data_IF_296722565092
#
_entry.id   IF_296722565092
#
_cell.length_a   1.000
_cell.length_b   1.000
_cell.length_c   1.000
_cell.angle_alpha   90.00
_cell.angle_beta   90.00
_cell.angle_gamma   90.00
#
_symmetry.space_group_name_H-M   'P 1'
#
loop_
_entity.id
_entity.type
_entity.pdbx_description
1 polymer ?
#
# COMPACT_ATOMS: atom_id res chain seq x y z
N UNK A 1 -6.53 4.87 -7.20
CA UNK A 1 -5.25 4.13 -7.83
C UNK A 1 -5.09 4.39 -9.19
N UNK A 2 -6.33 3.70 -9.96
CA UNK A 2 -5.85 4.47 -11.47
C UNK A 2 -5.96 5.69 -11.72
N UNK A 3 -6.47 6.64 -10.94
CA UNK A 3 -6.31 8.16 -11.37
C UNK A 3 -4.82 8.40 -11.13
N UNK A 4 -4.41 7.79 -10.03
CA UNK A 4 -2.98 8.30 -9.24
C UNK A 4 -1.88 7.34 -10.48
N UNK A 5 -2.31 6.71 -11.03
CA UNK A 5 -1.44 5.77 -12.63
C UNK A 5 -1.54 7.16 -13.46
N UNK A 6 -2.56 7.57 -13.68
CA UNK A 6 -2.96 7.92 -15.25
C UNK A 6 -3.63 7.29 -15.76
N UNK A 7 -4.83 6.63 -14.69
CA UNK A 7 -5.39 5.33 -15.92
C UNK A 7 -6.68 6.01 -15.70
N UNK A 8 -7.57 5.49 -17.01
CA UNK A 8 -8.79 5.98 -16.95
C UNK A 8 -9.57 4.80 -16.51
N UNK A 9 -10.55 4.46 -15.17
CA UNK A 9 -10.98 3.95 -14.45
C UNK A 9 -11.97 3.47 -15.69
N UNK A 10 -12.18 1.88 -16.11
CA UNK A 10 -12.88 1.85 -16.94
C UNK A 10 -13.72 0.18 -16.93
N UNK A 11 -14.61 0.29 -16.96
CA UNK A 11 -15.93 -1.17 -16.89
C UNK A 11 -15.62 -1.76 -15.69
N UNK A 12 -15.09 -3.16 -16.24
CA UNK A 12 -14.96 -4.15 -15.46
C UNK A 12 -13.35 -4.11 -14.60
N UNK A 13 -13.73 -4.59 -12.92
CA UNK A 13 -13.03 -4.80 -11.92
C UNK A 13 -11.41 -5.47 -12.36
N UNK A 14 -11.72 -6.73 -13.26
CA UNK A 14 -11.21 -7.45 -13.58
C UNK A 14 -10.17 -6.38 -14.69
N UNK A 15 -10.46 -5.42 -15.22
CA UNK A 15 -9.85 -5.02 -16.29
C UNK A 15 -9.19 -3.59 -15.71
N UNK A 16 -9.76 -3.20 -14.74
CA UNK A 16 -9.02 -2.24 -14.30
C UNK A 16 -7.75 -3.10 -13.28
N UNK A 17 -7.83 -3.90 -12.58
CA UNK A 17 -6.63 -4.47 -12.28
C UNK A 17 -5.29 -4.44 -13.29
N UNK A 18 -6.11 -5.60 -14.39
CA UNK A 18 -4.82 -5.66 -15.23
C UNK A 18 -4.11 -4.73 -15.79
N UNK A 19 -4.98 -3.48 -16.02
CA UNK A 19 -4.31 -2.31 -16.49
C UNK A 19 -3.25 -1.83 -15.60
N UNK A 20 -3.78 -1.75 -13.94
CA UNK A 20 -2.79 -1.26 -13.08
C UNK A 20 -1.56 -2.33 -12.80
N UNK A 21 -1.50 -3.49 -12.97
CA UNK A 21 -0.76 -4.21 -13.00
C UNK A 21 0.19 -4.39 -14.41
N UNK A 22 -0.18 -4.54 -15.66
CA UNK A 22 0.64 -4.25 -16.62
C UNK A 22 1.55 -2.95 -16.32
N UNK A 23 0.73 -1.97 -16.15
CA UNK A 23 1.38 -0.42 -15.91
C UNK A 23 2.43 -0.22 -15.14
N UNK A 24 2.72 -1.04 -13.86
CA UNK A 24 3.38 -1.09 -13.29
C UNK A 24 4.35 -1.82 -13.36
N UNK A 25 4.23 -2.91 -14.42
CA UNK A 25 5.34 -3.91 -15.19
C UNK A 25 5.96 -2.91 -16.09
N UNK A 26 5.27 -1.94 -16.60
CA UNK A 26 5.92 -1.95 -17.97
C UNK A 26 6.91 -0.02 -17.51
N UNK A 27 6.31 0.63 -16.00
CA UNK A 27 7.00 1.35 -14.97
C UNK A 27 8.64 0.44 -14.85
N UNK A 28 8.21 -0.62 -14.45
CA UNK A 28 9.16 -1.45 -14.09
C UNK A 28 10.65 -1.63 -15.17
N UNK A 29 10.32 -2.51 -15.90
CA UNK A 29 10.61 -3.15 -17.48
C UNK A 29 11.04 -2.24 -18.26
N UNK A 30 10.42 -1.68 -18.64
CA UNK A 30 10.85 -0.47 -19.44
C UNK A 30 11.70 0.95 -19.29
N UNK A 31 10.87 1.51 -18.22
CA UNK A 31 11.19 2.88 -18.13
C UNK A 31 12.16 2.87 -16.35
N UNK A 32 12.48 1.74 -16.10
CA UNK A 32 13.97 1.58 -14.22
C UNK A 32 12.98 1.99 -13.48
N UNK A 33 11.71 2.52 -13.62
CA UNK A 33 10.65 2.66 -12.19
C UNK A 33 10.28 2.06 -11.41
N UNK A 34 10.49 2.31 -10.07
CA UNK A 34 10.04 1.55 -9.35
C UNK A 34 9.31 2.25 -8.47
N UNK A 35 7.78 1.88 -8.71
CA UNK A 35 6.74 3.05 -8.23
C UNK A 35 6.66 3.04 -6.39
N UNK A 36 6.58 3.67 -5.92
CA UNK A 36 5.59 4.00 -4.33
C UNK A 36 4.44 4.52 -4.53
N UNK A 37 3.15 3.12 -3.51
CA UNK A 37 1.94 3.77 -3.83
C UNK A 37 1.89 3.81 -2.15
N UNK A 38 1.88 4.97 -2.11
CA UNK A 38 1.07 5.55 -0.45
C UNK A 38 -0.40 5.63 0.33
N UNK A 39 -0.54 4.93 0.76
CA UNK A 39 -2.43 5.04 1.27
C UNK A 39 -2.02 5.43 2.44
N UNK A 40 -2.46 6.62 2.78
CA UNK A 40 -2.87 7.39 4.27
C UNK A 40 -4.88 6.87 4.20
N UNK A 41 -4.68 6.69 5.49
CA UNK A 41 -5.58 6.33 6.37
C UNK A 41 -5.97 5.21 5.82
N UNK A 42 -5.35 4.41 5.83
CA UNK A 42 -5.48 3.24 5.17
C UNK A 42 -6.28 2.42 6.48
N UNK A 43 -6.31 2.43 8.06
CA UNK A 43 -7.44 2.25 9.08
C UNK A 43 -8.93 2.57 8.80
N UNK A 44 -9.12 3.59 7.53
CA UNK A 44 -10.39 3.76 7.49
C UNK A 44 -11.34 2.76 5.97
N UNK A 45 -10.15 2.24 5.51
CA UNK A 45 -10.44 1.21 4.79
C UNK A 45 -10.66 -0.29 4.69
N UNK A 46 -12.01 -0.58 4.12
CA UNK A 46 -12.82 -2.13 4.71
C UNK A 46 -11.75 -2.73 4.27
N UNK A 47 -11.79 -3.91 4.75
CA UNK A 47 -11.36 -5.70 5.00
C UNK A 47 -10.70 -5.78 3.39
N UNK A 48 -12.00 -5.66 2.44
CA UNK A 48 -11.91 -6.24 0.91
C UNK A 48 -11.45 -5.04 0.07
N UNK A 49 -10.80 -4.15 0.54
CA UNK A 49 -9.95 -2.85 -0.26
C UNK A 49 -8.24 -3.23 0.10
N UNK A 50 -8.40 -3.76 1.22
CA UNK A 50 -7.07 -4.18 2.26
C UNK A 50 -6.48 -5.26 1.46
N UNK A 51 -7.43 -6.54 0.62
CA UNK A 51 -7.29 -7.34 0.30
C UNK A 51 -6.80 -7.44 -1.02
N UNK A 52 -7.29 -6.40 -1.79
CA UNK A 52 -7.18 -5.82 -2.96
C UNK A 52 -5.42 -5.56 -3.24
N UNK A 53 -5.60 -4.73 -2.20
CA UNK A 53 -4.29 -3.73 -2.41
C UNK A 53 -3.14 -4.90 -2.40
N UNK A 54 -3.10 -6.07 -1.52
CA UNK A 54 -2.52 -6.98 -1.46
C UNK A 54 -2.26 -7.94 -3.00
N UNK A 55 -3.17 -8.18 -3.20
CA UNK A 55 -3.23 -9.04 -5.17
C UNK A 55 -2.76 -8.11 -5.94
N UNK A 56 -2.47 -6.61 -5.96
CA UNK A 56 -2.15 -5.31 -6.55
C UNK A 56 -0.53 -5.40 -6.80
N UNK A 57 -0.17 -5.75 -5.12
CA UNK A 57 1.64 -5.75 -4.64
C UNK A 57 1.94 -7.33 -5.32
N UNK A 58 1.19 -8.32 -5.71
CA UNK A 58 1.42 -9.39 -5.80
C UNK A 58 1.94 -9.85 -7.82
N UNK A 59 2.89 -10.02 -7.43
CA UNK A 59 3.97 -10.12 -8.91
C UNK A 59 4.54 -11.42 -9.13
N UNK A 60 3.94 -12.43 -10.07
CA UNK A 60 4.44 -13.65 -10.28
C UNK A 60 4.82 -14.49 -9.00
N UNK A 61 3.34 -14.46 -7.90
CA UNK A 61 3.13 -15.30 -6.67
C UNK A 61 4.72 -14.92 -5.79
N UNK A 62 4.75 -13.20 -5.60
CA UNK A 62 5.71 -13.14 -4.93
C UNK A 62 7.26 -12.67 -5.59
N UNK A 63 7.33 -13.31 -6.46
CA UNK A 63 8.79 -13.50 -6.76
C UNK A 63 9.24 -12.12 -7.40
N UNK A 64 8.84 -11.50 -7.38
CA UNK A 64 9.20 -9.76 -8.33
C UNK A 64 8.45 -8.98 -8.00
N UNK A 65 9.35 -8.25 -7.27
CA UNK A 65 8.77 -7.11 -6.25
C UNK A 65 8.68 -5.48 -7.45
N UNK A 66 7.65 -5.51 -7.91
CA UNK A 66 7.52 -4.20 -8.70
C UNK A 66 6.99 -3.07 -7.94
N UNK A 67 6.60 -3.09 -6.90
CA UNK A 67 5.86 -1.83 -6.54
C UNK A 67 6.12 -1.80 -4.64
N UNK A 68 6.50 -0.73 -4.18
CA UNK A 68 6.32 -0.53 -2.61
C UNK A 68 5.21 -0.28 -2.57
N UNK A 69 4.26 -0.73 -1.45
CA UNK A 69 3.29 0.23 -0.94
C UNK A 69 3.08 0.35 0.33
N UNK A 70 2.81 1.58 0.89
CA UNK A 70 2.98 2.36 2.49
C UNK A 70 1.82 2.26 3.00
N UNK A 71 1.33 1.84 3.64
CA UNK A 71 0.24 1.89 4.32
C UNK A 71 0.38 2.80 6.22
N UNK A 72 0.01 3.86 5.94
CA UNK A 72 0.33 4.82 6.53
C UNK A 72 -1.52 5.07 7.65
N UNK A 73 -1.83 4.82 8.66
CA UNK A 73 -3.05 4.90 9.43
C UNK A 73 -2.83 5.36 11.49
N UNK A 74 -3.84 4.76 11.97
CA UNK A 74 -4.37 4.82 13.53
C UNK A 74 -3.59 3.91 13.89
N UNK A 75 -3.24 3.59 15.23
CA UNK A 75 -3.27 2.55 15.37
C UNK A 75 -3.88 1.20 15.39
N UNK A 76 -5.38 1.12 15.22
CA UNK A 76 -6.13 0.72 14.83
C UNK A 76 -6.27 -0.16 13.24
N UNK A 77 -5.28 0.84 12.48
CA UNK A 77 -5.04 -0.01 11.57
C UNK A 77 -4.20 -1.61 11.99
N UNK A 78 -3.33 -1.54 12.83
CA UNK A 78 -2.46 -2.90 13.60
C UNK A 78 -3.24 -3.70 14.03
N UNK A 79 -4.41 -3.18 14.15
CA UNK A 79 -5.53 -4.31 14.86
C UNK A 79 -6.47 -5.19 13.63
N UNK A 80 -6.73 -4.50 12.94
CA UNK A 80 -7.27 -4.96 11.63
C UNK A 80 -6.53 -5.87 10.48
N UNK A 81 -4.95 -5.80 10.54
CA UNK A 81 -3.69 -6.59 9.94
C UNK A 81 -3.81 -7.62 11.01
N UNK A 82 -4.39 -8.00 11.99
CA UNK A 82 -4.31 -9.05 12.79
C UNK A 82 -5.60 -10.24 12.87
N UNK A 83 -6.89 -9.82 11.60
CA UNK A 83 -7.48 -10.47 11.64
C UNK A 83 -6.90 -11.20 10.47
N UNK A 84 -7.57 -12.94 11.24
CA UNK A 84 -7.69 -13.81 9.91
C UNK A 84 -7.37 -13.40 8.69
N UNK A 85 -8.51 -12.69 8.02
CA UNK A 85 -9.53 -12.60 6.44
C UNK A 85 -7.88 -11.77 6.22
N UNK A 86 -7.25 -11.35 7.27
CA UNK A 86 -5.98 -10.11 6.17
C UNK A 86 -4.69 -10.42 6.54
N UNK A 87 -4.83 -12.05 7.01
CA UNK A 87 -3.38 -12.81 7.12
C UNK A 87 -2.19 -12.49 5.87
N UNK A 88 -2.75 -12.50 4.35
CA UNK A 88 -1.78 -12.33 3.71
C UNK A 88 -1.15 -10.99 3.64
N UNK A 89 -2.14 -10.16 3.85
CA UNK A 89 -1.66 -8.92 3.97
C UNK A 89 -0.83 -8.54 4.78
N UNK A 90 -0.91 -8.83 6.40
CA UNK A 90 0.11 -8.86 7.39
C UNK A 90 1.58 -9.55 7.20
N UNK A 91 1.26 -10.64 6.47
CA UNK A 91 2.20 -11.99 5.89
C UNK A 91 3.15 -10.70 5.33
N UNK A 92 2.76 -9.97 4.22
CA UNK A 92 3.57 -9.02 2.85
C UNK A 92 3.92 -8.07 4.00
N UNK A 93 3.96 -7.76 4.74
CA UNK A 93 4.70 -6.37 5.32
C UNK A 93 6.04 -6.86 5.94
N UNK A 94 6.84 -6.01 5.15
CA UNK A 94 8.15 -6.59 5.99
C UNK A 94 8.88 -5.35 6.67
N UNK A 95 8.35 -3.76 6.88
CA UNK A 95 8.58 -3.21 7.66
C UNK A 95 7.33 -2.36 8.58
N UNK A 96 7.38 -2.08 10.04
CA UNK A 96 6.27 -2.01 10.64
C UNK A 96 7.09 -0.67 11.66
N UNK A 97 6.76 0.74 11.30
CA UNK A 97 7.43 1.91 12.11
C UNK A 97 5.98 2.29 12.76
N UNK A 98 6.02 2.97 14.08
CA UNK A 98 5.30 3.18 14.97
C UNK A 98 5.83 4.71 15.22
N UNK A 99 4.86 5.99 14.74
CA UNK A 99 5.39 7.30 14.99
C UNK A 99 4.45 7.33 16.87
N UNK A 100 5.23 8.00 17.58
CA UNK A 100 4.39 7.89 18.64
C UNK A 100 4.22 9.66 18.94
N UNK A 101 3.59 9.98 20.13
CA UNK A 101 3.60 11.47 20.26
C UNK A 101 4.99 12.09 21.21
N UNK A 102 5.23 13.37 20.38
CA UNK A 102 6.47 13.54 21.01
C UNK A 102 6.60 13.78 22.17
N UNK A 103 7.59 13.36 23.00
CA UNK A 103 8.22 13.71 24.45
C UNK A 103 8.12 15.67 24.45
N UNK A 104 7.99 15.71 25.77
CA UNK A 104 8.26 17.08 26.04
C UNK A 104 9.71 18.15 25.49
N UNK A 105 10.59 17.08 25.92
CA UNK A 105 11.93 18.18 25.74
C UNK A 105 12.03 17.87 23.60
N UNK A 106 11.62 16.82 23.29
CA UNK A 106 11.01 16.99 21.89
C UNK A 106 10.24 17.94 21.32
N UNK A 107 9.43 18.07 21.68
CA UNK A 107 8.41 19.18 21.54
C UNK A 107 9.23 20.78 21.33
N UNK A 108 9.82 20.95 22.42
CA UNK A 108 10.32 22.13 22.79
C UNK A 108 11.71 22.28 21.62
N UNK A 109 12.17 21.40 21.20
CA UNK A 109 13.11 21.01 20.00
C UNK A 109 12.59 21.63 18.33
N UNK A 110 11.05 20.50 18.53
CA UNK A 110 10.67 20.65 17.67
C UNK A 110 10.22 22.53 17.44
N UNK A 111 10.08 23.47 18.68
CA UNK A 111 9.20 24.58 18.20
C UNK A 111 10.67 25.88 17.87
N UNK A 112 11.62 25.09 17.70
CA UNK A 112 12.39 26.54 17.95
C UNK A 112 13.39 26.32 16.89
#
# INVERSE_FOLDING_TARGET
ICNALGLEPSGRRASMFKAIHDHILNMNQTNHIHPILIIDEADKLGNHILQEIRLIANFNYDSYDAITILLCGQENLLQKLGLSILESLANAVTVTVRINTLKREETYSYIE
#
